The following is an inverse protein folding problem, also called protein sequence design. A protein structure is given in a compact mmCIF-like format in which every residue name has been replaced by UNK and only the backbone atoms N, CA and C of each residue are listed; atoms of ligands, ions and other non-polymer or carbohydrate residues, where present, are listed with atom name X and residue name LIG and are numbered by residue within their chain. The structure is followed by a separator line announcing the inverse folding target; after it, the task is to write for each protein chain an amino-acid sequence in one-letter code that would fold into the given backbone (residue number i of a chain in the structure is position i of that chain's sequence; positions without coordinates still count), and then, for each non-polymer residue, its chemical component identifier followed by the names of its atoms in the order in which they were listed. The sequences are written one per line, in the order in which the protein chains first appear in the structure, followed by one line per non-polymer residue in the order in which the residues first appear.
data_IF_393590022217
#
_entry.id   IF_393590022217
#
_cell.length_a   1.000
_cell.length_b   1.000
_cell.length_c   1.000
_cell.angle_alpha   90.00
_cell.angle_beta   90.00
_cell.angle_gamma   90.00
#
_symmetry.space_group_name_H-M   'P 1'
#
loop_
_entity.id
_entity.type
_entity.pdbx_description
1 polymer ?
#
# COMPACT_ATOMS: atom_id res chain seq x y z
N UNK A 1 -16.42 -6.73 2.73
CA UNK A 1 -15.38 -7.12 3.54
C UNK A 1 -14.24 -7.53 3.09
N UNK A 2 -13.35 -6.97 3.48
CA UNK A 2 -12.11 -7.35 3.82
C UNK A 2 -11.38 -8.21 3.95
N UNK A 3 -10.59 -8.81 3.57
CA UNK A 3 -10.08 -10.44 3.66
C UNK A 3 -8.69 -10.84 3.55
N UNK A 4 -7.89 -11.45 3.90
CA UNK A 4 -6.68 -12.12 3.51
C UNK A 4 -6.67 -13.76 3.34
N UNK A 5 -5.29 -14.00 3.30
CA UNK A 5 -4.66 -15.06 2.98
C UNK A 5 -3.11 -15.17 2.60
N UNK A 6 -2.96 -16.79 3.50
CA UNK A 6 -1.09 -16.78 3.28
C UNK A 6 -0.93 -17.67 2.39
N UNK A 7 -0.39 -17.42 1.19
CA UNK A 7 0.52 -18.94 0.26
C UNK A 7 1.66 -18.89 0.44
N UNK A 8 1.98 -20.07 0.76
CA UNK A 8 3.70 -20.83 0.92
C UNK A 8 4.20 -20.65 -0.75
N UNK A 9 5.59 -19.74 -1.23
CA UNK A 9 5.97 -19.95 -1.99
C UNK A 9 7.49 -20.35 -2.27
N UNK A 10 8.27 -21.52 -2.63
CA UNK A 10 9.24 -21.89 -2.68
C UNK A 10 10.19 -21.18 -3.97
N UNK A 11 11.10 -20.88 -3.20
CA UNK A 11 11.87 -19.59 -4.42
C UNK A 11 12.54 -20.54 -5.36
N UNK A 12 13.23 -20.11 -6.30
CA UNK A 12 14.07 -21.48 -6.79
C UNK A 12 15.51 -21.67 -6.45
N UNK A 13 15.83 -20.73 -5.62
CA UNK A 13 16.84 -21.00 -4.35
C UNK A 13 16.58 -21.78 -3.42
N UNK A 14 15.62 -22.45 -3.18
CA UNK A 14 14.98 -23.80 -2.00
C UNK A 14 14.55 -22.70 -0.87
N UNK A 15 14.37 -21.34 -1.49
CA UNK A 15 14.23 -20.46 -0.15
C UNK A 15 12.69 -20.93 0.02
N UNK A 16 12.11 -20.71 1.55
CA UNK A 16 10.67 -20.97 1.43
C UNK A 16 10.42 -19.71 1.75
N UNK A 17 9.14 -18.63 1.39
CA UNK A 17 8.79 -17.47 1.75
C UNK A 17 7.18 -17.80 1.87
N UNK A 18 6.31 -16.25 2.14
CA UNK A 18 5.10 -16.49 2.78
C UNK A 18 4.40 -15.51 1.80
N UNK A 19 3.68 -15.34 0.96
CA UNK A 19 2.82 -14.11 0.35
C UNK A 19 1.51 -14.17 1.12
N UNK A 20 1.51 -13.00 1.85
CA UNK A 20 -0.31 -12.32 1.78
C UNK A 20 -0.84 -11.77 0.98
N UNK A 21 -1.63 -12.20 0.47
CA UNK A 21 -2.68 -11.67 -0.49
C UNK A 21 -3.89 -11.22 0.08
N UNK A 22 -4.28 -9.85 -0.20
CA UNK A 22 -5.56 -8.83 0.55
C UNK A 22 -6.67 -9.42 -0.72
N UNK A 23 -7.86 -9.60 -0.34
CA UNK A 23 -8.90 -9.67 -1.27
C UNK A 23 -10.18 -9.17 -0.53
N UNK A 24 -10.98 -8.42 -1.74
CA UNK A 24 -11.72 -7.65 -1.69
C UNK A 24 -12.81 -8.09 -2.63
N UNK A 25 -14.07 -8.67 -1.87
CA UNK A 25 -15.33 -9.49 -3.18
C UNK A 25 -14.32 -10.53 -3.65
N UNK A 26 -13.49 -11.47 -3.67
CA UNK A 26 -12.95 -12.15 -4.37
C UNK A 26 -11.33 -12.07 -5.15
N UNK A 27 -11.42 -10.28 -5.27
CA UNK A 27 -10.38 -9.36 -6.10
C UNK A 27 -9.31 -9.61 -5.67
N UNK A 28 -8.01 -10.23 -5.73
CA UNK A 28 -6.46 -9.41 -4.90
C UNK A 28 -6.14 -7.84 -5.65
N UNK A 29 -6.73 -7.18 -4.56
CA UNK A 29 -5.95 -5.97 -4.33
C UNK A 29 -4.39 -5.59 -4.53
N UNK A 30 -3.66 -6.53 -3.43
CA UNK A 30 -2.38 -6.35 -2.74
C UNK A 30 -1.83 -7.52 -2.61
N UNK A 31 -0.52 -7.36 -2.87
CA UNK A 31 0.09 -8.87 -1.94
C UNK A 31 1.51 -8.60 -1.62
N UNK A 32 2.01 -9.19 -0.66
CA UNK A 32 3.69 -9.04 0.18
C UNK A 32 4.18 -10.45 0.31
N UNK A 33 5.16 -10.18 0.10
CA UNK A 33 5.95 -11.45 0.54
C UNK A 33 6.90 -11.45 1.63
N UNK A 34 7.20 -12.43 2.45
CA UNK A 34 7.68 -12.21 3.84
C UNK A 34 8.76 -13.35 3.81
N UNK A 35 9.65 -13.52 4.84
CA UNK A 35 10.40 -14.29 5.23
C UNK A 35 10.03 -15.10 6.21
N UNK A 36 9.03 -14.98 7.39
CA UNK A 36 8.16 -15.26 8.26
C UNK A 36 6.89 -15.84 8.08
N UNK A 37 5.81 -16.68 8.51
CA UNK A 37 4.61 -17.23 8.30
C UNK A 37 4.04 -16.17 9.85
N UNK A 38 4.63 -15.73 10.30
CA UNK A 38 4.22 -14.98 11.60
C UNK A 38 3.91 -12.95 10.96
N UNK A 39 5.38 -12.56 10.32
CA UNK A 39 4.96 -11.39 9.37
C UNK A 39 4.19 -11.46 8.67
N UNK A 40 3.86 -12.79 8.04
CA UNK A 40 2.55 -12.34 7.16
C UNK A 40 1.45 -12.46 7.53
N UNK A 41 1.02 -12.87 8.73
CA UNK A 41 0.05 -13.08 9.50
C UNK A 41 0.05 -11.85 10.19
N UNK A 42 0.84 -11.04 10.91
CA UNK A 42 0.49 -9.67 11.35
C UNK A 42 0.45 -8.53 9.94
N UNK A 43 0.92 -8.66 9.18
CA UNK A 43 0.65 -7.99 8.04
C UNK A 43 -1.06 -8.31 7.31
N UNK A 44 -1.22 -9.22 7.00
CA UNK A 44 -2.82 -9.52 7.13
C UNK A 44 -3.65 -9.14 7.74
N UNK A 45 -3.07 -9.25 9.40
CA UNK A 45 -4.25 -8.98 10.30
C UNK A 45 -4.49 -7.22 10.50
N UNK A 46 -3.11 -6.60 10.51
CA UNK A 46 -3.28 -5.43 10.52
C UNK A 46 -3.94 -4.56 9.67
N UNK A 47 -4.01 -5.17 8.05
CA UNK A 47 -4.62 -4.41 7.13
C UNK A 47 -6.07 -4.81 7.34
N UNK A 48 -6.43 -5.85 8.33
CA UNK A 48 -8.35 -6.13 7.95
C UNK A 48 -8.27 -4.95 9.06
N UNK A 49 -7.72 -4.87 10.03
CA UNK A 49 -8.17 -4.25 11.31
C UNK A 49 -8.26 -2.50 10.89
N UNK A 50 -6.72 -2.15 10.67
CA UNK A 50 -6.91 -0.91 9.61
C UNK A 50 -8.52 -0.61 9.28
N UNK A 51 -8.63 -1.59 7.87
CA UNK A 51 -9.83 -1.09 7.21
C UNK A 51 -10.98 -1.24 8.11
N UNK A 52 -11.31 -1.73 7.98
CA UNK A 52 -12.40 -2.26 9.42
C UNK A 52 -12.73 -0.79 10.57
N UNK A 53 -11.39 -0.37 10.85
CA UNK A 53 -11.20 0.55 11.98
C UNK A 53 -11.49 2.13 11.38
N UNK A 54 -11.07 2.12 9.86
CA UNK A 54 -11.44 3.51 8.84
C UNK A 54 -12.85 3.43 8.61
N UNK A 55 -13.66 2.49 8.33
CA UNK A 55 -14.68 1.88 7.82
C UNK A 55 -15.76 2.18 8.83
N UNK A 56 -15.65 1.48 9.86
CA UNK A 56 -16.31 2.17 11.48
C UNK A 56 -16.41 3.78 12.10
N UNK A 57 -15.39 4.28 11.10
CA UNK A 57 -14.92 6.02 11.48
C UNK A 57 -15.61 6.68 10.56
N UNK A 58 -15.90 6.12 9.12
CA UNK A 58 -16.61 6.53 8.31
C UNK A 58 -15.24 7.25 7.20
N UNK A 59 -14.33 7.02 7.69
CA UNK A 59 -12.55 7.38 6.86
C UNK A 59 -12.90 6.45 5.56
N UNK A 60 -13.28 7.14 4.48
CA UNK A 60 -13.46 6.49 3.17
C UNK A 60 -11.70 7.25 3.05
N UNK A 61 -11.43 5.72 1.93
CA UNK A 61 -9.54 5.41 1.77
C UNK A 61 -9.78 7.25 1.04
N UNK A 62 -8.47 7.49 1.51
CA UNK A 62 -8.18 8.90 0.40
C UNK A 62 -8.50 8.86 -1.32
N UNK A 63 -9.69 9.31 -2.05
CA UNK A 63 -9.86 9.46 -2.88
C UNK A 63 -9.46 10.66 -3.52
N UNK A 64 -8.45 11.57 -2.91
CA UNK A 64 -7.65 12.02 -3.85
C UNK A 64 -6.66 12.08 -4.31
N UNK A 65 -6.62 12.50 -5.58
CA UNK A 65 -5.54 11.50 -6.57
C UNK A 65 -4.15 12.67 -5.95
N UNK A 66 -3.11 11.63 -6.22
CA UNK A 66 -1.47 12.74 -6.06
C UNK A 66 -1.59 13.50 -6.59
N UNK A 67 -1.98 13.39 -8.11
CA UNK A 67 -1.91 15.19 -8.98
C UNK A 67 -2.47 16.44 -7.61
N UNK A 68 -3.62 16.08 -7.56
CA UNK A 68 -4.04 16.99 -6.38
C UNK A 68 -3.58 17.61 -5.44
N UNK A 69 -2.39 16.84 -4.65
CA UNK A 69 -2.00 17.01 -3.75
C UNK A 69 -0.70 17.46 -3.90
N UNK A 70 0.03 16.81 -5.23
CA UNK A 70 1.25 17.90 -5.66
C UNK A 70 1.51 19.08 -5.94
N UNK A 71 -0.23 19.69 -6.51
CA UNK A 71 -0.67 20.86 -6.67
C UNK A 71 0.08 22.13 -4.68
N UNK A 72 -0.60 21.34 -4.19
CA UNK A 72 -1.03 21.75 -2.63
C UNK A 72 0.90 21.83 -2.13
N UNK A 73 1.31 20.79 -2.11
CA UNK A 73 2.82 20.42 -1.74
C UNK A 73 3.96 21.51 -2.67
N UNK A 74 3.37 21.24 -3.93
CA UNK A 74 4.41 22.19 -4.47
C UNK A 74 4.32 23.83 -3.95
N UNK A 75 3.16 24.16 -3.81
CA UNK A 75 2.90 25.56 -3.45
C UNK A 75 3.18 25.76 -1.80
N UNK A 76 3.15 24.97 -1.07
CA UNK A 76 3.85 24.73 -0.06
C UNK A 76 5.51 24.71 -0.04
N UNK A 77 6.10 24.62 -0.66
CA UNK A 77 7.79 24.44 -0.84
C UNK A 77 8.30 25.15 -1.77
N UNK A 78 7.36 26.15 -2.51
CA UNK A 78 7.77 27.32 -3.19
C UNK A 78 8.95 27.75 -2.60
N UNK A 79 10.18 28.20 -2.84
CA UNK A 79 11.00 28.89 -2.37
C UNK A 79 12.35 28.18 -1.91
N UNK A 80 11.97 27.09 -1.43
CA UNK A 80 13.11 26.37 -0.27
C UNK A 80 14.02 24.74 -1.32
N UNK A 81 12.93 24.74 -2.51
CA UNK A 81 14.30 24.03 -3.39
C UNK A 81 13.77 23.93 -4.73
N UNK A 82 14.62 23.81 -5.78
CA UNK A 82 14.34 23.75 -7.13
C UNK A 82 14.22 22.85 -8.01
N UNK A 83 15.02 21.60 -7.45
CA UNK A 83 14.19 20.24 -7.93
C UNK A 83 13.27 19.48 -7.71
N UNK A 84 12.87 20.30 -6.84
CA UNK A 84 11.55 19.27 -6.45
C UNK A 84 10.37 19.66 -7.41
N UNK A 85 9.87 20.19 -8.14
CA UNK A 85 9.53 20.04 -9.95
C UNK A 85 9.52 18.46 -10.27
N UNK A 86 10.99 18.17 -10.52
CA UNK A 86 11.28 17.07 -11.13
C UNK A 86 11.13 16.02 -10.44
N UNK A 87 11.40 15.82 -9.29
CA UNK A 87 11.18 14.40 -8.10
C UNK A 87 9.67 14.15 -8.47
N UNK A 88 8.58 15.74 -7.92
CA UNK A 88 7.49 15.41 -7.93
C UNK A 88 6.29 15.13 -9.46
N UNK A 89 6.44 15.14 -10.78
CA UNK A 89 6.55 14.86 -11.64
C UNK A 89 7.05 13.51 -12.19
N UNK A 90 8.42 13.17 -11.19
CA UNK A 90 8.83 11.50 -11.58
C UNK A 90 7.26 10.90 -10.73
N UNK A 91 6.92 11.11 -9.44
CA UNK A 91 6.49 10.61 -8.56
C UNK A 91 4.84 10.28 -9.34
N UNK A 92 4.31 11.06 -9.79
CA UNK A 92 2.79 11.34 -10.77
C UNK A 92 3.12 10.59 -12.21
N UNK A 93 4.13 10.50 -12.88
CA UNK A 93 4.46 9.52 -13.82
C UNK A 93 4.27 7.77 -13.79
N UNK A 94 4.48 7.50 -12.57
CA UNK A 94 4.67 6.13 -11.83
C UNK A 94 3.77 5.60 -10.60
N UNK A 95 2.97 6.59 -10.63
CA UNK A 95 1.37 6.36 -9.92
C UNK A 95 0.45 6.01 -10.70
#
# INVERSE_FOLDING_TARGET
MLNFHIRKVTLQSGDTRYRTIITKSGKSLKTKTFRRKADAKTRGNRTVLDFQENEAKGIKPCTIAFSRLADEYMHWWTGKDHDRVRLVLWWENQL
#
